data_IF_651895381944
#
_entry.id   IF_651895381944
#
_cell.length_a   1.000
_cell.length_b   1.000
_cell.length_c   1.000
_cell.angle_alpha   90.00
_cell.angle_beta   90.00
_cell.angle_gamma   90.00
#
_symmetry.space_group_name_H-M   'P 1'
#
loop_
_entity.id
_entity.type
_entity.pdbx_description
1 polymer ?
#
# COMPACT_ATOMS: atom_id res chain seq x y z
N UNK A 1 -24.12 2.98 30.51
CA UNK A 1 -23.50 2.01 31.16
C UNK A 1 -22.79 2.21 29.57
N UNK A 2 -21.71 2.83 29.04
CA UNK A 2 -21.24 3.12 27.67
C UNK A 2 -20.26 3.07 27.32
N UNK A 3 -19.84 1.68 26.71
CA UNK A 3 -18.54 1.28 26.05
C UNK A 3 -18.64 1.01 24.83
N UNK A 4 -18.71 1.59 24.01
CA UNK A 4 -17.80 1.33 22.37
C UNK A 4 -17.46 2.07 21.45
N UNK A 5 -17.42 3.40 22.34
CA UNK A 5 -16.24 4.88 21.29
C UNK A 5 -14.62 4.64 20.98
N UNK A 6 -14.32 3.32 21.09
CA UNK A 6 -13.21 2.46 21.57
C UNK A 6 -12.98 1.65 20.26
N UNK A 7 -13.42 1.73 19.47
CA UNK A 7 -13.11 1.20 17.98
C UNK A 7 -11.99 2.32 17.29
N UNK A 8 -10.89 2.58 18.08
CA UNK A 8 -9.40 2.81 17.86
C UNK A 8 -9.34 3.65 16.44
N UNK A 9 -9.62 5.12 16.35
CA UNK A 9 -8.54 5.11 15.35
C UNK A 9 -6.92 4.89 15.79
N UNK A 10 -6.68 3.84 15.21
CA UNK A 10 -5.37 3.24 15.40
C UNK A 10 -4.45 4.13 14.50
N UNK A 11 -3.73 5.27 15.08
CA UNK A 11 -2.67 5.63 14.59
C UNK A 11 -1.14 4.62 14.67
N UNK A 12 -1.72 3.77 13.61
CA UNK A 12 -0.71 2.62 13.31
C UNK A 12 0.88 2.86 13.38
N UNK A 13 1.57 2.89 14.16
CA UNK A 13 3.10 3.50 14.31
C UNK A 13 3.45 2.78 12.48
N UNK A 14 4.14 3.80 11.60
CA UNK A 14 4.58 3.30 10.39
C UNK A 14 5.39 2.68 10.60
N UNK A 15 5.49 1.25 9.80
CA UNK A 15 6.68 0.10 10.01
C UNK A 15 7.86 1.26 8.86
N UNK A 16 9.10 0.46 9.36
CA UNK A 16 10.52 1.41 8.52
C UNK A 16 10.05 1.18 7.14
N UNK A 17 9.54 0.30 6.91
CA UNK A 17 9.31 -0.50 5.36
C UNK A 17 8.23 0.93 4.41
N UNK A 18 7.36 1.20 5.69
CA UNK A 18 6.41 2.22 4.86
C UNK A 18 7.03 3.78 4.75
N UNK A 19 7.57 4.06 5.98
CA UNK A 19 8.46 5.29 6.35
C UNK A 19 9.56 5.63 5.35
N UNK A 20 10.38 4.35 4.96
CA UNK A 20 11.41 4.39 3.91
C UNK A 20 10.70 4.54 2.57
N UNK A 21 9.45 3.77 2.54
CA UNK A 21 8.80 4.01 0.93
C UNK A 21 8.51 5.06 0.64
N UNK A 22 7.74 5.76 1.40
CA UNK A 22 7.02 6.93 1.17
C UNK A 22 8.47 8.04 1.58
N UNK A 23 9.35 7.89 2.18
CA UNK A 23 10.53 9.01 2.03
C UNK A 23 10.96 8.71 0.64
N UNK A 24 11.40 7.37 0.20
CA UNK A 24 11.65 7.52 -1.73
C UNK A 24 11.23 7.87 -2.23
N UNK A 25 9.92 7.79 -2.05
CA UNK A 25 8.61 7.97 -3.10
C UNK A 25 8.42 9.61 -3.25
N UNK A 26 8.95 10.53 -2.38
CA UNK A 26 8.71 11.71 -1.99
C UNK A 26 9.77 12.24 -3.01
N UNK A 27 10.77 11.61 -2.63
CA UNK A 27 12.10 11.99 -3.07
C UNK A 27 11.92 12.17 -4.94
N UNK A 28 11.00 10.86 -5.23
CA UNK A 28 10.66 10.78 -6.61
C UNK A 28 9.78 11.08 -7.55
N UNK A 29 8.83 11.85 -6.44
CA UNK A 29 8.18 13.04 -6.88
C UNK A 29 8.80 14.16 -7.30
N UNK A 30 9.51 14.98 -6.18
CA UNK A 30 10.48 15.52 -6.46
C UNK A 30 10.93 16.34 -7.84
N UNK A 31 11.96 14.82 -7.64
CA UNK A 31 13.07 14.52 -9.16
C UNK A 31 11.89 14.67 -10.60
N UNK A 32 11.01 14.38 -10.54
CA UNK A 32 10.54 13.76 -11.86
C UNK A 32 9.49 15.53 -11.83
N UNK A 33 8.95 16.14 -11.30
CA UNK A 33 8.60 17.78 -11.17
C UNK A 33 9.88 18.37 -11.89
N UNK A 34 11.15 18.50 -11.36
CA UNK A 34 11.82 19.27 -11.77
C UNK A 34 12.33 19.07 -13.25
N UNK A 35 12.16 18.31 -14.26
CA UNK A 35 11.89 18.24 -15.93
C UNK A 35 10.83 18.80 -16.77
N UNK A 36 9.70 18.50 -16.10
CA UNK A 36 8.41 19.15 -16.16
C UNK A 36 7.83 20.28 -15.85
N UNK A 37 8.97 21.43 -15.92
CA UNK A 37 8.15 22.51 -15.65
C UNK A 37 7.38 23.26 -17.25
N UNK A 38 6.14 23.29 -16.56
CA UNK A 38 5.25 24.26 -17.43
C UNK A 38 3.99 22.69 -18.21
N UNK A 39 4.27 21.53 -17.51
CA UNK A 39 3.32 20.40 -17.95
C UNK A 39 2.01 20.61 -16.74
N UNK A 40 1.16 19.86 -17.14
CA UNK A 40 -0.22 19.29 -16.04
C UNK A 40 0.18 18.60 -14.95
N UNK A 41 0.78 18.31 -13.45
CA UNK A 41 0.73 17.63 -12.72
C UNK A 41 0.39 16.50 -12.78
N UNK A 42 1.23 15.51 -12.75
CA UNK A 42 1.10 13.88 -13.19
C UNK A 42 0.53 13.58 -11.47
N UNK A 43 0.00 12.29 -11.96
CA UNK A 43 -0.34 11.35 -10.54
C UNK A 43 0.51 10.55 -10.70
N UNK A 44 1.29 10.04 -9.06
CA UNK A 44 2.01 9.42 -8.90
C UNK A 44 1.70 7.75 -8.16
N UNK A 45 2.20 6.99 -8.76
CA UNK A 45 2.13 5.72 -8.70
C UNK A 45 3.15 4.87 -7.85
N UNK A 46 3.01 4.07 -6.90
CA UNK A 46 3.76 3.14 -5.83
C UNK A 46 2.86 1.73 -6.02
N UNK A 47 3.40 0.90 -6.80
CA UNK A 47 3.45 -0.59 -5.94
C UNK A 47 4.48 -0.71 -5.05
N UNK A 48 3.93 -1.96 -4.21
CA UNK A 48 4.74 -2.78 -3.37
C UNK A 48 4.27 -3.87 -3.02
N UNK A 49 5.20 -5.08 -3.22
CA UNK A 49 4.71 -6.72 -3.33
C UNK A 49 5.21 -7.19 -2.08
N UNK A 50 3.68 -7.40 -1.69
CA UNK A 50 3.68 -8.18 -0.31
C UNK A 50 4.26 -9.91 -0.16
N UNK A 51 4.64 -10.24 0.70
CA UNK A 51 4.97 -11.93 0.91
C UNK A 51 3.51 -12.49 1.18
N UNK A 52 3.14 -13.17 0.76
CA UNK A 52 1.70 -13.84 0.93
C UNK A 52 1.62 -15.09 1.98
N UNK A 53 3.11 -16.02 1.62
CA UNK A 53 3.17 -16.91 1.95
C UNK A 53 3.18 -17.64 3.55
N UNK A 54 3.61 -16.27 4.54
CA UNK A 54 3.23 -16.30 6.20
C UNK A 54 2.23 -15.98 6.42
N UNK A 55 1.19 -15.70 5.49
CA UNK A 55 -0.08 -14.97 5.56
C UNK A 55 -1.20 -16.26 5.23
N UNK A 56 -1.02 -17.29 5.02
CA UNK A 56 -1.89 -19.01 4.00
C UNK A 56 -2.09 -19.12 5.64
N UNK A 57 -3.01 -20.37 5.36
CA UNK A 57 -3.45 -20.81 6.12
C UNK A 57 -3.55 -22.07 5.65
N UNK A 58 -2.68 -23.25 5.97
CA UNK A 58 -1.31 -22.69 7.12
C UNK A 58 -0.79 -22.05 5.84
N UNK A 59 0.52 -21.40 6.73
CA UNK A 59 1.56 -20.81 6.35
C UNK A 59 2.58 -21.91 4.96
N UNK A 60 2.92 -21.16 3.95
CA UNK A 60 3.39 -21.55 2.63
C UNK A 60 4.94 -21.77 3.22
N UNK A 61 5.43 -22.46 3.23
CA UNK A 61 7.60 -22.72 3.24
C UNK A 61 7.75 -21.35 2.16
N UNK A 62 8.55 -20.15 2.77
CA UNK A 62 9.56 -19.68 1.78
C UNK A 62 10.89 -20.28 0.80
N UNK A 63 10.63 -21.78 0.89
CA UNK A 63 11.34 -22.43 -0.01
C UNK A 63 10.50 -22.91 -0.98
N UNK A 64 9.21 -22.60 -1.20
CA UNK A 64 8.15 -23.27 -1.87
C UNK A 64 8.31 -22.51 -3.26
N UNK A 65 8.46 -23.19 -4.45
CA UNK A 65 8.53 -22.79 -5.99
C UNK A 65 7.41 -22.30 -6.67
N UNK A 66 7.48 -20.91 -7.01
CA UNK A 66 6.75 -20.39 -7.75
C UNK A 66 6.15 -18.84 -7.20
N UNK A 67 5.26 -18.20 -8.11
CA UNK A 67 4.84 -16.21 -7.44
C UNK A 67 3.88 -16.23 -6.69
N UNK A 68 4.13 -16.11 -5.06
CA UNK A 68 3.09 -16.06 -4.19
C UNK A 68 3.34 -14.44 -3.54
N UNK A 69 2.66 -13.40 -4.44
CA UNK A 69 2.76 -12.18 -3.88
C UNK A 69 1.63 -11.32 -3.73
N UNK A 70 1.41 -10.07 -3.03
CA UNK A 70 -0.32 -9.14 -3.05
C UNK A 70 0.76 -7.94 -3.57
N UNK A 71 -0.09 -7.34 -4.46
CA UNK A 71 0.70 -5.85 -5.13
C UNK A 71 -0.30 -4.74 -4.38
N UNK A 72 0.24 -4.24 -3.79
CA UNK A 72 -0.62 -2.66 -3.20
C UNK A 72 0.10 -1.75 -3.69
N UNK A 73 -1.23 -0.98 -4.51
CA UNK A 73 -1.10 0.08 -4.96
C UNK A 73 -1.67 1.08 -4.44
N UNK A 74 -0.72 1.98 -4.17
CA UNK A 74 -0.94 3.57 -3.99
C UNK A 74 -0.82 4.44 -4.97
N UNK A 75 -1.76 5.22 -4.73
CA UNK A 75 -1.66 6.42 -5.89
C UNK A 75 -1.48 8.24 -5.40
N UNK A 76 -1.20 9.11 -5.32
CA UNK A 76 -0.76 10.12 -5.20
C UNK A 76 -1.52 10.84 -6.35
N UNK A 77 -2.58 11.85 -6.43
CA UNK A 77 -2.89 13.17 -6.69
C UNK A 77 -1.98 14.23 -6.36
N UNK A 78 -1.58 14.64 -7.34
CA UNK A 78 -0.59 16.16 -7.07
C UNK A 78 -1.55 17.18 -7.63
N UNK A 79 -2.45 17.28 -6.96
CA UNK A 79 -2.81 18.90 -7.19
C UNK A 79 -1.78 20.15 -7.68
N UNK A 80 -1.61 21.10 -8.69
CA UNK A 80 -0.67 22.03 -8.85
C UNK A 80 -0.23 22.79 -7.31
N UNK A 81 -1.04 23.14 -6.41
CA UNK A 81 -0.40 23.72 -5.22
C UNK A 81 0.01 22.43 -4.02
N UNK A 82 0.50 21.42 -4.23
CA UNK A 82 0.92 20.09 -2.87
C UNK A 82 2.06 20.24 -3.92
N UNK A 83 3.31 21.18 -3.64
CA UNK A 83 4.56 21.16 -3.74
C UNK A 83 5.29 20.50 -2.46
N UNK A 84 4.35 20.51 -1.45
CA UNK A 84 4.54 19.93 -0.05
C UNK A 84 3.39 18.93 0.27
N UNK A 85 3.61 17.78 -0.41
CA UNK A 85 2.77 16.48 0.03
C UNK A 85 3.80 15.67 1.76
N UNK A 86 3.23 16.20 2.65
CA UNK A 86 4.03 15.83 3.63
C UNK A 86 4.12 14.03 3.84
N UNK A 87 5.47 14.19 4.43
CA UNK A 87 5.89 12.75 4.44
C UNK A 87 4.79 11.73 5.35
N UNK A 88 4.35 12.17 6.18
CA UNK A 88 3.01 11.44 6.80
C UNK A 88 1.86 10.76 5.80
N UNK A 89 1.36 11.83 5.08
CA UNK A 89 0.31 11.33 4.05
C UNK A 89 0.50 10.34 2.95
N UNK A 90 1.91 10.76 2.63
CA UNK A 90 2.67 9.71 1.78
C UNK A 90 2.65 7.95 2.56
N UNK A 91 3.16 8.21 3.27
CA UNK A 91 3.12 6.88 4.56
C UNK A 91 1.11 6.41 4.75
N UNK A 92 0.71 7.43 5.51
CA UNK A 92 -0.66 6.94 5.60
C UNK A 92 -1.27 6.20 4.15
N UNK A 93 -0.88 6.83 2.94
CA UNK A 93 -1.58 6.34 1.65
C UNK A 93 -1.08 5.02 1.37
N UNK A 94 0.39 4.70 1.86
CA UNK A 94 1.04 3.33 1.63
C UNK A 94 0.50 2.30 2.39
N UNK A 95 0.62 2.92 3.79
CA UNK A 95 -0.27 1.90 4.80
C UNK A 95 -1.80 1.59 4.63
N UNK A 96 -2.59 2.56 3.95
CA UNK A 96 -4.00 1.96 3.43
C UNK A 96 -3.47 1.16 2.22
N UNK A 97 -2.79 1.05 1.36
CA UNK A 97 -2.45 0.11 0.18
C UNK A 97 -2.44 -1.18 0.93
N UNK A 98 -1.64 -1.27 1.48
CA UNK A 98 -1.57 -2.46 2.52
C UNK A 98 -2.40 -3.01 3.05
N UNK A 99 -3.14 -2.22 3.96
CA UNK A 99 -4.40 -2.50 4.56
C UNK A 99 -5.54 -3.47 4.84
N UNK A 100 -6.24 -3.32 2.96
CA UNK A 100 -7.43 -4.52 2.51
C UNK A 100 -6.71 -5.56 3.02
N UNK A 101 -5.62 -6.33 2.80
CA UNK A 101 -4.48 -7.45 3.32
C UNK A 101 -4.99 -8.00 4.86
N UNK A 102 -5.03 -7.40 5.91
CA UNK A 102 -4.80 -7.64 7.44
C UNK A 102 -5.57 -8.79 7.70
N UNK A 103 -6.72 -9.04 7.56
CA UNK A 103 -7.49 -10.12 8.04
C UNK A 103 -8.48 -11.19 7.08
N UNK A 104 -9.18 -10.41 6.14
CA UNK A 104 -10.58 -10.95 5.60
C UNK A 104 -9.99 -11.80 4.27
N UNK A 105 -8.68 -11.56 3.53
CA UNK A 105 -8.60 -11.03 2.07
C UNK A 105 -7.76 -13.04 1.76
N UNK A 106 -7.26 -13.48 3.19
CA UNK A 106 -6.47 -15.15 3.61
C UNK A 106 -7.81 -15.44 3.31
N UNK A 107 -8.96 -15.07 3.77
CA UNK A 107 -9.89 -16.47 3.33
C UNK A 107 -10.42 -16.32 2.05
N UNK A 108 -10.09 -15.21 1.50
CA UNK A 108 -10.77 -15.05 0.35
C UNK A 108 -9.64 -15.60 -1.32
N UNK A 109 -8.36 -15.73 -0.92
CA UNK A 109 -7.70 -16.18 -1.63
C UNK A 109 -7.64 -18.06 -1.54
N UNK A 110 -8.36 -18.75 -0.59
CA UNK A 110 -9.06 -19.83 -0.58
C UNK A 110 -9.44 -20.76 -2.25
N UNK A 111 -9.23 -21.17 -2.80
CA UNK A 111 -9.88 -22.13 -3.62
C UNK A 111 -10.17 -21.05 -4.73
N UNK A 112 -11.33 -21.41 -5.75
CA UNK A 112 -11.71 -20.69 -7.36
C UNK A 112 -11.78 -19.68 -7.22
N UNK A 113 -12.34 -18.84 -5.62
CA UNK A 113 -12.49 -17.50 -5.79
C UNK A 113 -11.58 -16.60 -5.58
N UNK A 114 -10.67 -17.65 -5.14
CA UNK A 114 -9.13 -16.42 -4.80
C UNK A 114 -8.56 -16.02 -6.30
N UNK A 115 -8.30 -17.16 -7.33
CA UNK A 115 -8.20 -16.79 -8.55
C UNK A 115 -8.97 -15.62 -8.91
N UNK A 116 -10.04 -15.72 -9.38
CA UNK A 116 -11.08 -14.56 -10.36
C UNK A 116 -10.85 -13.11 -9.61
N UNK A 117 -10.63 -13.37 -8.43
CA UNK A 117 -10.81 -11.76 -7.80
C UNK A 117 -8.66 -11.49 -8.03
N UNK A 118 -8.17 -12.04 -8.79
CA UNK A 118 -6.45 -11.54 -8.96
C UNK A 118 -6.56 -11.40 -10.80
N UNK A 119 -7.86 -11.67 -11.46
CA UNK A 119 -8.12 -11.72 -12.68
C UNK A 119 -9.02 -10.35 -13.23
N UNK A 120 -9.45 -9.86 -11.89
CA UNK A 120 -10.37 -8.96 -12.35
C UNK A 120 -10.15 -7.64 -11.44
N UNK A 121 -8.84 -7.11 -11.36
CA UNK A 121 -8.62 -5.88 -10.70
C UNK A 121 -8.15 -5.59 -11.74
#
# INVERSE_FOLDING_TARGET
MHTHLWLSQRERTPTRFEALSGFIWKCSMAASRAPSAGSPPKPSVVLQTVNLRPQTKPPISDTCIGNLFWGAISIANLAADEAELELSKLVNILSEGILPYDKSTTLLCKGKKGFELFLNN
#
